data_IF_457840475134
#
_entry.id   IF_457840475134
#
_cell.length_a   1.000
_cell.length_b   1.000
_cell.length_c   1.000
_cell.angle_alpha   90.00
_cell.angle_beta   90.00
_cell.angle_gamma   90.00
#
_symmetry.space_group_name_H-M   'P 1'
#
loop_
_entity.id
_entity.type
_entity.pdbx_description
1 polymer ?
#
# COMPACT_ATOMS: atom_id res chain seq x y z
N UNK A 1 -32.55 -60.24 45.64
CA UNK A 1 -31.46 -61.46 45.81
C UNK A 1 -30.98 -60.98 44.32
N UNK A 2 -29.34 -60.75 44.20
CA UNK A 2 -28.65 -60.56 43.30
C UNK A 2 -28.75 -59.91 42.10
N UNK A 3 -27.72 -59.04 41.59
CA UNK A 3 -26.47 -58.81 41.44
C UNK A 3 -25.96 -58.95 40.22
N UNK A 4 -26.08 -57.84 39.30
CA UNK A 4 -24.81 -57.44 38.02
C UNK A 4 -24.52 -58.04 37.00
N UNK A 5 -24.23 -57.63 35.96
CA UNK A 5 -22.99 -57.86 35.48
C UNK A 5 -23.44 -57.06 33.98
N UNK A 6 -23.05 -56.27 32.57
CA UNK A 6 -22.12 -56.36 31.99
C UNK A 6 -22.80 -56.97 30.42
N UNK A 7 -22.65 -56.02 28.99
CA UNK A 7 -21.77 -55.19 28.67
C UNK A 7 -22.45 -54.82 27.16
N UNK A 8 -21.76 -53.75 26.34
CA UNK A 8 -21.55 -53.50 25.00
C UNK A 8 -22.37 -54.03 24.21
N UNK A 9 -22.23 -53.61 22.69
CA UNK A 9 -21.92 -52.50 22.20
C UNK A 9 -22.97 -51.15 21.02
N UNK A 10 -22.60 -49.92 21.52
CA UNK A 10 -23.22 -49.24 20.42
C UNK A 10 -22.64 -48.80 19.16
N UNK A 11 -23.23 -49.16 18.17
CA UNK A 11 -22.43 -48.99 16.86
C UNK A 11 -23.40 -47.76 16.61
N UNK A 12 -22.72 -46.17 16.39
CA UNK A 12 -22.96 -45.41 16.22
C UNK A 12 -22.23 -45.19 14.54
N UNK A 13 -22.87 -45.19 13.82
CA UNK A 13 -21.88 -44.50 12.47
C UNK A 13 -21.70 -43.09 12.14
N UNK A 14 -20.84 -42.62 12.31
CA UNK A 14 -20.53 -40.86 12.35
C UNK A 14 -20.51 -40.96 10.49
N UNK A 15 -21.11 -40.51 9.66
CA UNK A 15 -20.98 -39.93 8.72
C UNK A 15 -19.94 -38.65 9.05
N UNK A 16 -18.51 -38.99 8.68
CA UNK A 16 -18.04 -38.37 7.92
C UNK A 16 -18.11 -36.90 7.17
N UNK A 17 -18.29 -35.79 7.64
CA UNK A 17 -18.74 -34.58 6.20
C UNK A 17 -17.45 -34.10 5.80
N UNK A 18 -16.98 -34.28 4.72
CA UNK A 18 -15.75 -33.75 4.11
C UNK A 18 -15.81 -32.45 3.76
N UNK A 19 -15.60 -31.39 4.43
CA UNK A 19 -15.82 -30.17 4.51
C UNK A 19 -14.18 -29.78 3.42
N UNK A 20 -14.42 -29.94 1.73
CA UNK A 20 -13.68 -29.49 1.38
C UNK A 20 -13.00 -27.76 1.65
N UNK A 21 -12.00 -27.97 2.56
CA UNK A 21 -11.18 -26.54 3.01
C UNK A 21 -10.38 -26.09 1.51
N UNK A 22 -11.52 -25.50 0.51
CA UNK A 22 -10.54 -24.83 -0.28
C UNK A 22 -9.39 -23.98 -0.30
N UNK A 23 -8.57 -23.99 0.50
CA UNK A 23 -7.05 -23.46 0.70
C UNK A 23 -6.80 -22.76 -0.93
N UNK A 24 -7.59 -21.48 -0.84
CA UNK A 24 -6.83 -20.36 -1.99
C UNK A 24 -5.36 -20.09 -1.28
N UNK A 25 -4.33 -21.45 -1.90
CA UNK A 25 -3.42 -20.55 -1.93
C UNK A 25 -2.95 -19.29 -2.47
N UNK A 26 -2.79 -18.49 -1.59
CA UNK A 26 -2.70 -16.95 -2.42
C UNK A 26 -1.63 -16.98 -2.91
N UNK A 27 -1.25 -17.05 -3.92
CA UNK A 27 0.10 -16.83 -4.48
C UNK A 27 0.70 -15.59 -4.12
N UNK A 28 1.84 -16.02 -3.04
CA UNK A 28 2.86 -15.34 -2.61
C UNK A 28 2.89 -13.92 -3.24
N UNK A 29 2.45 -12.80 -3.01
CA UNK A 29 2.74 -12.11 -4.40
C UNK A 29 4.39 -11.28 -4.41
N UNK A 30 4.74 -11.35 -5.51
CA UNK A 30 6.16 -11.28 -5.86
C UNK A 30 6.51 -10.25 -5.27
N UNK A 31 7.57 -10.34 -4.05
CA UNK A 31 8.05 -9.09 -3.18
C UNK A 31 9.26 -8.80 -3.95
N UNK A 32 9.40 -7.21 -3.86
CA UNK A 32 10.91 -6.84 -4.68
C UNK A 32 11.21 -6.37 -3.20
N UNK A 33 12.68 -6.35 -3.13
CA UNK A 33 13.26 -6.21 -2.28
C UNK A 33 14.20 -4.79 -2.39
N UNK A 34 14.23 -3.92 -1.39
CA UNK A 34 15.18 -2.86 -1.81
C UNK A 34 16.66 -3.13 -2.72
N UNK A 35 16.99 -3.82 -2.42
CA UNK A 35 18.07 -4.62 -3.57
C UNK A 35 18.11 -4.68 -4.38
N UNK A 36 17.09 -5.25 -4.93
CA UNK A 36 16.59 -5.99 -6.18
C UNK A 36 15.85 -4.33 -7.01
N UNK A 37 15.02 -3.77 -6.43
CA UNK A 37 14.71 -1.94 -6.78
C UNK A 37 16.16 -1.00 -7.09
N UNK A 38 17.29 -1.29 -6.29
CA UNK A 38 18.33 -0.35 -6.50
C UNK A 38 19.06 -1.13 -7.66
N UNK A 39 19.18 -2.62 -7.70
CA UNK A 39 19.94 -3.01 -8.85
C UNK A 39 19.03 -2.65 -10.35
N UNK A 40 17.68 -2.91 -10.27
CA UNK A 40 17.15 -2.03 -11.27
C UNK A 40 17.12 -1.00 -12.03
N UNK A 41 17.29 0.23 -10.67
CA UNK A 41 17.88 1.72 -11.21
C UNK A 41 19.41 1.21 -11.81
N UNK A 42 20.26 0.58 -10.75
CA UNK A 42 21.34 1.00 -11.63
C UNK A 42 21.97 0.65 -12.96
N UNK A 43 20.98 -0.15 -13.27
CA UNK A 43 20.91 -0.94 -14.40
C UNK A 43 20.07 -0.32 -15.54
N UNK A 44 18.67 0.97 -15.03
CA UNK A 44 18.69 2.00 -15.95
C UNK A 44 19.29 2.98 -16.18
N UNK A 45 20.03 3.41 -14.93
CA UNK A 45 21.51 4.21 -15.35
C UNK A 45 22.29 3.84 -16.37
N UNK A 46 22.79 2.45 -16.17
CA UNK A 46 24.10 1.87 -17.01
C UNK A 46 23.42 2.02 -18.60
N UNK A 47 22.36 1.59 -19.28
CA UNK A 47 21.84 1.49 -20.11
C UNK A 47 21.19 3.01 -20.38
N UNK A 48 21.06 4.05 -19.94
CA UNK A 48 20.95 5.41 -20.17
C UNK A 48 22.55 6.16 -20.65
N UNK A 49 23.07 5.05 -20.13
CA UNK A 49 24.55 6.24 -19.30
C UNK A 49 25.25 5.48 -21.42
N UNK A 50 24.77 4.44 -21.90
CA UNK A 50 25.50 3.56 -22.78
C UNK A 50 24.50 3.74 -23.90
N UNK A 51 23.60 4.45 -24.13
CA UNK A 51 22.60 4.84 -25.23
C UNK A 51 23.16 6.63 -25.81
N UNK A 52 23.86 6.98 -24.58
CA UNK A 52 24.23 8.79 -24.12
C UNK A 52 25.52 8.79 -24.08
N UNK A 53 26.34 8.43 -24.72
CA UNK A 53 27.84 8.97 -24.36
C UNK A 53 28.58 10.26 -23.98
N UNK A 54 28.01 11.03 -24.77
CA UNK A 54 27.92 12.53 -24.96
C UNK A 54 27.43 12.90 -23.26
N UNK A 55 26.92 12.12 -22.85
CA UNK A 55 26.48 12.61 -21.38
C UNK A 55 27.33 12.35 -20.16
N UNK A 56 28.46 11.83 -20.77
CA UNK A 56 29.54 11.31 -19.84
C UNK A 56 30.31 12.46 -19.07
N UNK A 57 29.56 13.16 -18.53
CA UNK A 57 30.27 13.98 -17.32
C UNK A 57 31.35 14.20 -16.41
N UNK A 58 32.16 15.31 -15.46
CA UNK A 58 32.87 14.46 -14.80
C UNK A 58 32.38 13.56 -13.85
N UNK A 59 33.23 12.21 -13.58
CA UNK A 59 33.32 11.35 -12.94
C UNK A 59 33.24 10.95 -11.77
N UNK A 60 33.88 12.26 -10.65
CA UNK A 60 34.20 12.27 -9.64
C UNK A 60 32.23 13.02 -9.20
N UNK A 61 31.90 14.08 -10.36
CA UNK A 61 30.48 14.54 -9.95
C UNK A 61 29.26 13.80 -10.27
N UNK A 62 29.09 12.91 -11.17
CA UNK A 62 28.51 11.71 -11.73
C UNK A 62 28.48 10.84 -10.74
N UNK A 63 29.44 10.67 -9.66
CA UNK A 63 29.80 9.74 -8.76
C UNK A 63 28.83 9.87 -7.45
N UNK A 64 29.29 11.47 -7.37
CA UNK A 64 28.34 12.51 -6.38
C UNK A 64 26.95 12.11 -6.09
N UNK A 65 26.52 12.61 -7.49
CA UNK A 65 24.57 13.39 -7.82
C UNK A 65 24.64 11.47 -7.72
N UNK A 66 24.96 10.33 -8.19
CA UNK A 66 24.52 9.11 -8.55
C UNK A 66 23.37 9.18 -8.01
N UNK A 67 21.64 8.74 -8.41
CA UNK A 67 20.59 8.59 -7.55
C UNK A 67 20.78 7.54 -7.20
N UNK A 68 20.34 7.17 -5.73
CA UNK A 68 20.12 5.65 -5.27
C UNK A 68 18.62 5.78 -4.54
N UNK A 69 18.05 4.30 -4.04
CA UNK A 69 17.47 4.34 -3.32
C UNK A 69 17.60 3.90 -1.74
N UNK A 70 17.50 4.72 -0.75
CA UNK A 70 17.59 4.88 0.57
C UNK A 70 16.56 3.92 1.26
N UNK A 71 15.36 3.50 0.51
CA UNK A 71 14.23 2.82 1.07
C UNK A 71 12.84 2.27 0.73
N UNK A 72 12.68 1.13 0.74
CA UNK A 72 11.14 0.64 0.22
C UNK A 72 10.44 0.77 0.83
N UNK A 73 9.34 1.74 1.07
CA UNK A 73 8.08 1.52 1.96
C UNK A 73 7.00 0.14 1.62
N UNK A 74 7.05 -0.16 -0.12
CA UNK A 74 6.24 -1.23 -0.14
C UNK A 74 5.34 -1.40 -1.66
N UNK A 75 5.28 -2.27 -1.97
CA UNK A 75 4.74 -2.55 -3.38
C UNK A 75 3.56 -2.98 -3.83
N UNK A 76 2.81 -2.47 -4.65
CA UNK A 76 1.48 -3.08 -5.07
C UNK A 76 1.42 -3.63 -6.81
N UNK A 77 0.65 -4.58 -6.80
CA UNK A 77 0.42 -4.59 -8.27
C UNK A 77 0.09 -3.42 -9.31
N UNK A 78 0.91 -3.82 -9.92
CA UNK A 78 0.39 -1.98 -10.64
C UNK A 78 -0.91 -1.91 -11.64
N UNK A 79 -2.05 -1.54 -11.32
CA UNK A 79 -3.37 -1.32 -12.13
C UNK A 79 -2.77 -0.96 -13.81
N UNK A 80 -3.88 -1.61 -14.73
CA UNK A 80 -3.63 -1.49 -16.11
C UNK A 80 -2.22 -1.94 -16.63
N UNK A 81 -1.58 -2.57 -15.99
CA UNK A 81 -0.18 -3.00 -16.12
C UNK A 81 -0.03 -4.68 -16.79
N UNK A 82 1.04 -4.50 -17.30
CA UNK A 82 0.96 -6.60 -17.36
C UNK A 82 0.95 -7.27 -16.12
N UNK A 83 0.65 -8.42 -15.81
CA UNK A 83 0.80 -9.51 -14.75
C UNK A 83 2.35 -9.42 -14.06
N UNK A 84 2.13 -9.46 -12.90
CA UNK A 84 3.24 -9.14 -12.24
C UNK A 84 4.20 -8.04 -11.90
N UNK A 85 3.42 -6.80 -12.83
CA UNK A 85 4.54 -5.52 -12.67
C UNK A 85 3.88 -4.85 -11.03
N UNK A 86 4.98 -3.96 -10.92
CA UNK A 86 4.45 -3.53 -9.48
C UNK A 86 5.04 -2.18 -9.10
N UNK A 87 4.11 -1.40 -8.71
CA UNK A 87 4.24 0.34 -8.24
C UNK A 87 5.01 -0.03 -7.30
N UNK A 88 5.96 0.82 -6.83
CA UNK A 88 6.86 0.50 -5.45
C UNK A 88 6.62 1.90 -4.88
N UNK A 89 6.48 2.56 -3.95
CA UNK A 89 6.94 3.76 -3.34
C UNK A 89 8.12 3.43 -2.26
N UNK A 90 8.88 4.51 -3.11
CA UNK A 90 10.58 4.53 -2.97
C UNK A 90 10.83 5.98 -2.12
N UNK A 91 11.40 5.92 -1.57
CA UNK A 91 12.73 7.50 -1.40
C UNK A 91 13.73 7.18 -1.74
N UNK A 92 14.20 7.91 -2.83
CA UNK A 92 15.55 8.26 -3.05
C UNK A 92 16.39 9.08 -2.73
N UNK A 93 17.49 9.28 -2.98
CA UNK A 93 18.21 10.42 -2.70
C UNK A 93 19.82 10.87 -3.95
N UNK A 94 19.61 12.07 -4.39
CA UNK A 94 20.06 12.24 -5.77
C UNK A 94 20.75 13.83 -5.01
N UNK A 95 21.86 13.39 -4.09
CA UNK A 95 22.21 15.30 -3.50
C UNK A 95 22.04 15.03 -2.11
N UNK A 96 22.35 16.36 -1.57
CA UNK A 96 21.94 16.34 -0.19
C UNK A 96 19.96 16.12 0.25
N UNK A 97 19.43 15.91 -0.55
CA UNK A 97 18.02 15.86 -0.48
C UNK A 97 17.27 14.70 -0.74
N UNK A 98 16.68 14.42 0.18
CA UNK A 98 15.80 12.73 -0.21
C UNK A 98 14.40 13.39 -0.72
N UNK A 99 13.88 12.38 -1.46
CA UNK A 99 12.40 12.44 -2.45
C UNK A 99 11.77 10.92 -2.00
N UNK A 100 10.64 11.46 -1.82
CA UNK A 100 9.63 9.92 -2.56
C UNK A 100 9.24 10.13 -3.32
N UNK A 101 9.12 9.30 -4.22
CA UNK A 101 8.25 8.74 -5.51
C UNK A 101 7.89 7.23 -5.78
N UNK A 102 7.08 7.16 -6.85
CA UNK A 102 6.48 5.54 -7.35
C UNK A 102 7.38 5.31 -8.54
N UNK A 103 8.11 4.29 -8.59
CA UNK A 103 8.45 3.53 -9.10
C UNK A 103 7.60 2.07 -10.08
N UNK A 104 7.80 1.85 -10.75
CA UNK A 104 7.20 0.79 -11.88
C UNK A 104 8.17 -0.40 -12.30
N UNK A 105 7.95 -1.62 -11.50
CA UNK A 105 9.10 -2.42 -11.68
C UNK A 105 8.46 -3.86 -12.60
N UNK A 106 8.84 -3.88 -13.62
CA UNK A 106 8.27 -5.54 -14.59
C UNK A 106 9.42 -6.41 -13.74
N UNK A 107 8.62 -7.74 -14.00
CA UNK A 107 9.80 -8.59 -14.05
C UNK A 107 10.44 -9.00 -15.62
N UNK A 108 11.94 -9.40 -15.23
CA UNK A 108 12.60 -9.55 -16.29
C UNK A 108 13.50 -11.01 -16.18
N UNK A 109 13.13 -12.14 -17.00
CA UNK A 109 13.64 -13.35 -16.37
C UNK A 109 13.72 -13.24 -14.69
N UNK A 110 14.46 -13.55 -14.42
CA UNK A 110 15.06 -13.99 -12.79
C UNK A 110 15.62 -12.63 -12.38
N UNK A 111 14.94 -11.26 -12.32
CA UNK A 111 15.55 -9.84 -12.76
C UNK A 111 14.38 -9.04 -12.37
N UNK A 112 14.31 -7.68 -11.73
CA UNK A 112 13.27 -6.41 -11.97
C UNK A 112 13.88 -5.63 -12.91
N UNK A 113 13.47 -5.43 -13.66
CA UNK A 113 14.03 -4.13 -14.74
C UNK A 113 12.64 -2.98 -14.05
N UNK A 114 13.53 -1.55 -14.32
CA UNK A 114 13.02 -0.58 -13.81
C UNK A 114 12.31 -0.14 -14.76
N UNK A 115 10.88 0.09 -15.73
CA UNK A 115 9.93 0.82 -16.29
C UNK A 115 9.89 2.40 -16.40
N UNK A 116 10.75 3.20 -17.02
CA UNK A 116 11.06 4.35 -17.46
C UNK A 116 10.83 4.69 -19.07
N UNK A 117 10.36 5.80 -19.43
CA UNK A 117 10.65 6.46 -20.65
C UNK A 117 11.71 7.87 -20.12
N UNK A 118 12.15 8.47 -22.15
CA UNK A 118 12.89 9.55 -21.68
C UNK A 118 11.56 10.57 -21.10
N UNK A 119 10.55 10.59 -20.78
CA UNK A 119 9.72 11.75 -20.11
C UNK A 119 8.80 11.09 -18.88
N UNK A 120 9.28 10.24 -18.83
CA UNK A 120 8.81 9.81 -17.30
C UNK A 120 9.69 8.27 -16.71
N UNK A 121 10.23 8.86 -15.42
CA UNK A 121 10.41 7.60 -14.52
C UNK A 121 10.00 7.68 -13.73
N UNK A 122 8.79 8.14 -12.92
CA UNK A 122 7.84 7.98 -11.91
C UNK A 122 6.59 8.18 -12.52
N UNK A 123 5.71 7.00 -11.75
CA UNK A 123 4.48 6.68 -11.99
C UNK A 123 4.09 7.37 -10.80
N UNK A 124 2.53 7.64 -11.13
CA UNK A 124 1.19 8.13 -10.36
C UNK A 124 1.11 7.71 -8.86
N UNK A 125 1.38 8.26 -7.74
CA UNK A 125 1.25 7.47 -6.46
C UNK A 125 -0.26 6.60 -6.56
N UNK A 126 0.15 5.21 -5.87
CA UNK A 126 -0.90 4.05 -6.09
C UNK A 126 -2.41 4.62 -5.31
N UNK A 127 -2.93 4.53 -5.56
CA UNK A 127 -4.62 4.58 -5.09
C UNK A 127 -4.78 3.65 -4.01
N UNK A 128 -5.29 3.96 -2.89
CA UNK A 128 -5.73 2.98 -1.40
C UNK A 128 -7.44 2.72 -2.27
N UNK A 129 -7.91 1.41 -2.42
CA UNK A 129 -8.90 1.12 -2.75
C UNK A 129 -10.18 1.47 -1.68
N UNK A 130 -11.36 2.35 -2.48
CA UNK A 130 -12.52 2.92 -1.91
C UNK A 130 -13.34 2.17 -0.89
N UNK A 131 -13.10 0.90 -0.98
CA UNK A 131 -13.37 -0.10 0.26
C UNK A 131 -12.38 0.26 1.18
N UNK A 132 -11.76 -0.11 1.12
CA UNK A 132 -10.74 -0.08 1.84
C UNK A 132 -10.35 1.38 2.84
N UNK A 133 -10.66 2.46 2.34
CA UNK A 133 -10.76 3.58 2.04
C UNK A 133 -12.07 4.06 3.25
N UNK A 134 -13.30 3.94 2.96
CA UNK A 134 -14.17 3.43 4.03
C UNK A 134 -14.00 3.27 5.65
N UNK A 135 -13.27 2.27 5.67
CA UNK A 135 -12.51 1.33 6.81
C UNK A 135 -11.85 2.42 7.22
N UNK A 136 -11.07 2.84 6.51
CA UNK A 136 -9.97 3.99 7.37
C UNK A 136 -10.64 5.00 7.96
N UNK A 137 -12.05 5.60 6.91
CA UNK A 137 -12.70 6.61 7.26
C UNK A 137 -13.28 6.62 8.97
N UNK A 138 -14.01 5.20 8.90
CA UNK A 138 -14.49 5.00 10.17
C UNK A 138 -13.43 4.69 11.44
N UNK A 139 -12.25 4.13 11.13
CA UNK A 139 -11.26 4.43 12.43
C UNK A 139 -10.97 5.34 12.80
N UNK A 140 -10.33 6.57 11.77
CA UNK A 140 -10.56 8.02 11.82
C UNK A 140 -11.26 8.48 12.81
N UNK A 141 -12.69 8.12 12.29
CA UNK A 141 -13.80 9.14 13.12
C UNK A 141 -13.72 8.30 14.64
N UNK A 142 -13.89 6.89 14.97
CA UNK A 142 -13.76 6.53 15.81
C UNK A 142 -12.40 7.36 16.89
N UNK A 143 -11.41 7.25 16.20
CA UNK A 143 -10.50 7.89 16.93
C UNK A 143 -10.69 9.21 17.69
N UNK A 144 -11.22 10.61 16.84
CA UNK A 144 -11.73 11.61 16.55
C UNK A 144 -13.15 11.45 17.87
N UNK A 145 -13.66 10.56 18.16
CA UNK A 145 -14.35 10.49 19.19
C UNK A 145 -14.21 9.84 20.49
N UNK A 146 -12.79 8.95 20.65
CA UNK A 146 -12.20 9.06 21.71
C UNK A 146 -11.66 9.96 22.53
N UNK A 147 -11.52 11.18 21.91
CA UNK A 147 -10.37 12.25 22.07
C UNK A 147 -12.01 13.36 22.21
N UNK A 148 -12.92 13.31 21.80
CA UNK A 148 -13.77 14.57 22.04
C UNK A 148 -14.58 14.52 23.44
N UNK A 149 -14.72 15.23 24.06
CA UNK A 149 -15.14 15.63 25.22
C UNK A 149 -16.40 16.10 25.45
N UNK A 150 -16.50 16.68 24.28
CA UNK A 150 -18.15 17.18 24.62
C UNK A 150 -19.53 16.24 23.81
N UNK A 151 -19.86 16.17 25.04
CA UNK A 151 -20.76 14.98 24.50
C UNK A 151 -21.94 15.58 23.50
N UNK A 152 -22.68 16.71 23.09
CA UNK A 152 -23.22 17.13 22.32
C UNK A 152 -22.49 16.62 20.89
N UNK A 153 -21.15 17.49 20.64
CA UNK A 153 -20.21 17.32 19.56
C UNK A 153 -20.02 15.73 19.20
N UNK A 154 -19.93 15.01 20.35
CA UNK A 154 -19.97 13.27 20.04
C UNK A 154 -21.15 12.82 19.48
N UNK A 155 -22.23 13.08 19.91
CA UNK A 155 -23.39 12.82 19.58
C UNK A 155 -23.74 12.80 17.98
N UNK A 156 -23.29 14.34 17.31
CA UNK A 156 -23.00 15.08 16.23
C UNK A 156 -22.18 13.75 15.21
N UNK A 157 -21.55 13.88 15.94
CA UNK A 157 -19.85 12.70 14.92
C UNK A 157 -20.39 11.45 14.73
N UNK A 158 -21.41 10.75 16.25
CA UNK A 158 -21.54 9.58 15.98
C UNK A 158 -22.66 9.27 14.92
N UNK A 159 -23.82 10.42 14.93
CA UNK A 159 -24.96 10.33 13.97
C UNK A 159 -24.26 9.90 12.31
N UNK A 160 -23.18 11.30 11.93
CA UNK A 160 -22.55 11.62 10.69
C UNK A 160 -22.02 10.15 10.74
N UNK A 161 -21.16 9.63 11.19
CA UNK A 161 -20.39 8.35 11.50
C UNK A 161 -21.36 6.97 10.85
N UNK A 162 -22.85 7.13 11.29
CA UNK A 162 -23.75 6.01 10.61
C UNK A 162 -24.01 6.25 9.56
N UNK A 163 -24.05 7.15 8.74
CA UNK A 163 -24.63 7.49 7.15
C UNK A 163 -23.39 8.00 6.47
N UNK A 164 -22.19 7.96 7.49
CA UNK A 164 -20.61 8.50 6.17
C UNK A 164 -20.76 7.00 5.49
N UNK A 165 -20.44 7.85 3.70
CA UNK A 165 -20.10 6.64 2.80
C UNK A 165 -18.48 7.77 2.12
N UNK A 166 -17.98 6.93 1.62
CA UNK A 166 -16.89 6.76 0.70
C UNK A 166 -17.24 7.06 -0.69
N UNK A 167 -17.46 8.09 -1.38
CA UNK A 167 -18.23 8.00 -2.87
C UNK A 167 -17.00 8.25 -3.79
N UNK A 168 -15.62 8.63 -3.54
CA UNK A 168 -14.10 8.62 -4.24
C UNK A 168 -13.45 8.78 -3.93
N UNK A 169 -11.92 8.47 -4.25
CA UNK A 169 -11.08 8.97 -3.66
C UNK A 169 -9.84 9.55 -5.17
N UNK A 170 -9.42 10.89 -4.86
CA UNK A 170 -9.34 11.52 -6.11
C UNK A 170 -7.59 12.12 -5.53
N UNK A 171 -7.37 13.10 -6.46
CA UNK A 171 -5.75 13.60 -6.35
C UNK A 171 -5.22 13.17 -5.59
N UNK A 172 -4.69 11.60 -5.35
CA UNK A 172 -3.93 11.22 -4.58
C UNK A 172 -2.26 11.46 -5.15
N UNK A 173 -1.64 12.24 -4.49
CA UNK A 173 -0.16 11.99 -4.31
C UNK A 173 0.52 11.90 -3.18
N UNK A 174 2.06 11.10 -3.77
CA UNK A 174 3.26 10.73 -2.44
C UNK A 174 3.65 12.35 -1.76
N UNK A 175 3.43 12.25 -0.25
CA UNK A 175 3.71 13.35 0.39
C UNK A 175 5.43 13.83 0.16
N UNK A 176 5.59 15.14 0.25
CA UNK A 176 7.00 15.33 0.45
C UNK A 176 7.86 15.43 1.44
N UNK A 177 7.29 15.31 2.61
CA UNK A 177 8.05 15.34 3.82
C UNK A 177 8.16 13.75 4.52
N UNK A 178 7.07 12.99 3.81
CA UNK A 178 6.90 11.42 4.36
C UNK A 178 6.61 10.05 3.22
N UNK A 179 6.82 9.28 2.97
CA UNK A 179 6.37 8.28 1.85
C UNK A 179 5.03 7.76 2.22
N UNK A 180 4.26 8.89 2.06
CA UNK A 180 2.55 8.81 2.73
C UNK A 180 2.01 9.29 1.52
N UNK A 181 0.63 8.60 1.03
CA UNK A 181 0.12 9.13 0.21
C UNK A 181 -1.34 10.18 0.61
N UNK A 182 -1.05 11.22 0.26
CA UNK A 182 -2.19 12.03 0.76
C UNK A 182 -3.26 12.13 -0.64
N UNK A 183 -4.75 11.61 -0.12
CA UNK A 183 -5.26 11.90 -1.10
C UNK A 183 -6.91 12.64 -0.44
N UNK A 184 -7.34 13.48 -1.22
CA UNK A 184 -8.29 14.00 -1.01
C UNK A 184 -10.09 12.99 -1.22
N UNK A 185 -10.61 12.41 -0.10
CA UNK A 185 -11.39 11.84 -0.09
C UNK A 185 -13.27 12.42 -0.43
N UNK A 186 -14.06 11.77 -1.33
CA UNK A 186 -15.35 12.35 -0.98
C UNK A 186 -16.09 11.38 -0.50
N UNK A 187 -16.78 12.23 0.93
CA UNK A 187 -17.50 11.74 2.15
C UNK A 187 -19.21 12.26 1.62
N UNK A 188 -20.26 11.23 1.43
CA UNK A 188 -21.40 11.22 2.17
C UNK A 188 -21.89 11.34 3.01
N UNK A 189 -22.39 12.15 4.00
CA UNK A 189 -22.87 12.15 4.82
C UNK A 189 -24.23 12.47 5.36
N UNK A 190 -25.29 12.13 6.14
CA UNK A 190 -26.79 12.79 6.07
C UNK A 190 -26.99 13.92 4.77
N UNK A 191 -26.84 12.82 3.91
CA UNK A 191 -27.69 13.65 1.99
C UNK A 191 -26.58 14.90 2.05
N UNK A 192 -25.86 15.25 2.91
CA UNK A 192 -24.41 16.04 2.23
C UNK A 192 -23.63 15.17 1.28
N UNK A 193 -22.84 16.02 0.63
CA UNK A 193 -21.65 15.19 -0.06
C UNK A 193 -19.91 16.73 0.05
N UNK A 194 -19.22 16.02 1.06
CA UNK A 194 -17.80 17.17 0.68
C UNK A 194 -16.82 15.91 0.85
N UNK A 195 -15.87 16.87 0.98
CA UNK A 195 -14.74 16.43 0.38
C UNK A 195 -13.43 16.90 1.95
N UNK A 196 -12.90 15.58 2.14
CA UNK A 196 -11.87 15.15 3.41
C UNK A 196 -10.72 14.91 3.09
N UNK A 197 -9.57 15.61 3.12
CA UNK A 197 -8.04 15.44 3.22
C UNK A 197 -8.05 14.56 4.19
N UNK A 198 -7.00 12.98 3.79
CA UNK A 198 -7.15 12.25 4.37
C UNK A 198 -5.61 11.47 3.45
N UNK A 199 -4.81 11.06 4.86
CA UNK A 199 -3.00 10.86 4.45
C UNK A 199 -2.80 9.44 4.60
N UNK A 200 -2.43 7.99 3.69
CA UNK A 200 -2.59 7.16 4.01
C UNK A 200 -1.19 6.97 3.89
N UNK A 201 -0.46 5.41 4.81
CA UNK A 201 0.33 5.05 4.79
C UNK A 201 0.48 3.33 4.44
N UNK A 202 1.37 3.21 2.94
CA UNK A 202 1.17 1.70 3.34
C UNK A 202 2.33 0.92 3.96
N UNK A 203 1.86 0.09 5.00
CA UNK A 203 2.62 -0.89 5.86
C UNK A 203 2.21 -2.47 5.54
N UNK A 204 3.39 -2.80 5.60
CA UNK A 204 3.21 -4.37 5.17
C UNK A 204 2.39 -4.82 3.63
N UNK A 205 2.25 -3.90 2.82
CA UNK A 205 1.42 -3.84 2.05
C UNK A 205 -0.23 -3.65 2.02
N UNK A 206 -0.57 -3.32 3.42
CA UNK A 206 -2.00 -3.24 3.19
C UNK A 206 -1.76 -1.47 3.82
N UNK A 207 -2.95 -0.95 3.54
CA UNK A 207 -2.98 0.68 3.57
C UNK A 207 -3.73 0.76 4.83
N UNK A 208 -3.14 2.02 5.74
CA UNK A 208 -3.55 2.27 7.19
C UNK A 208 -3.74 3.96 6.75
N UNK A 209 -4.04 4.39 7.82
CA UNK A 209 -4.38 5.65 8.11
C UNK A 209 -2.61 6.20 8.75
N UNK A 210 -1.89 6.77 7.95
CA UNK A 210 -0.77 7.49 8.40
C UNK A 210 -1.05 8.27 9.79
N UNK A 211 -0.52 7.70 10.95
CA UNK A 211 -0.06 8.98 12.35
C UNK A 211 0.04 9.98 11.88
N UNK A 212 -0.75 10.77 12.92
CA UNK A 212 -0.77 12.24 13.20
C UNK A 212 0.89 12.41 13.64
N UNK A 213 1.28 13.12 12.71
CA UNK A 213 2.80 14.05 13.40
C UNK A 213 2.39 14.69 14.50
N UNK A 214 2.61 14.50 15.64
CA UNK A 214 2.63 15.22 16.93
C UNK A 214 3.56 16.08 16.52
N UNK A 215 3.32 17.76 16.60
CA UNK A 215 4.19 19.08 16.99
C UNK A 215 4.55 18.68 18.18
#
# INVERSE_FOLDING_TARGET
MTVSRYSTLHIAALTAALVCATATAGAAAATLSLAQAQQALDAAIADDMAANPQKQGDALMSAMFRPRLTALTGCLPAVDAKPDTLDCIVTGQAGPSERHMTLRFVPNDNAWALQHSENEMEVAAPVPPQDRVQVLLLEAISQMLAQENDAAMRTRIQDAARTAQVSGVERCKLGSEAPVVECDVIVEAEGKRGTRPMTFALVDGQWQNAADKKD
#
